data_IF_984132647629
#
_entry.id   IF_984132647629
#
_cell.length_a   1.000
_cell.length_b   1.000
_cell.length_c   1.000
_cell.angle_alpha   90.00
_cell.angle_beta   90.00
_cell.angle_gamma   90.00
#
_symmetry.space_group_name_H-M   'P 1'
#
loop_
_entity.id
_entity.type
_entity.pdbx_description
1 polymer ?
#
# COMPACT_ATOMS: atom_id res chain seq x y z
N UNK A 1 18.99 4.92 29.73
CA UNK A 1 19.13 6.03 28.62
C UNK A 1 18.45 7.16 29.30
N UNK A 2 19.05 8.81 29.13
CA UNK A 2 18.66 9.65 29.37
C UNK A 2 17.86 10.38 28.70
N UNK A 3 16.23 11.27 29.64
CA UNK A 3 15.36 10.98 28.53
C UNK A 3 15.47 11.80 27.56
N UNK A 4 16.58 13.27 27.74
CA UNK A 4 16.70 14.16 26.64
C UNK A 4 17.83 12.92 25.81
N UNK A 5 18.18 12.08 25.88
CA UNK A 5 19.11 11.41 25.15
C UNK A 5 18.28 10.55 23.98
N UNK A 6 16.90 9.71 24.42
CA UNK A 6 16.28 9.44 23.71
C UNK A 6 15.32 10.59 22.93
N UNK A 7 14.91 11.28 23.33
CA UNK A 7 14.18 12.60 22.51
C UNK A 7 15.42 12.86 21.21
N UNK A 8 16.95 13.17 21.68
CA UNK A 8 17.17 13.19 20.50
C UNK A 8 18.00 12.10 19.31
N UNK A 9 17.72 10.52 20.13
CA UNK A 9 17.70 9.63 19.06
C UNK A 9 16.38 9.80 17.99
N UNK A 10 15.27 10.38 18.63
CA UNK A 10 14.06 9.82 18.08
C UNK A 10 14.02 11.27 17.33
N UNK A 11 14.83 12.35 17.61
CA UNK A 11 14.53 13.67 16.59
C UNK A 11 15.35 13.33 15.30
N UNK A 12 16.80 12.54 15.57
CA UNK A 12 17.66 12.11 14.57
C UNK A 12 17.21 10.78 13.63
N UNK A 13 16.62 9.50 14.58
CA UNK A 13 16.28 8.50 13.91
C UNK A 13 14.91 8.68 12.75
N UNK A 14 13.76 9.37 13.54
CA UNK A 14 12.59 9.83 12.93
C UNK A 14 12.89 10.74 11.69
N UNK A 15 12.95 11.93 11.96
CA UNK A 15 13.08 13.10 11.09
C UNK A 15 14.08 14.35 11.13
N UNK A 16 15.06 13.08 11.35
CA UNK A 16 16.56 13.63 10.48
C UNK A 16 16.96 15.09 10.77
N UNK A 17 16.63 15.35 11.90
CA UNK A 17 17.00 16.90 12.58
C UNK A 17 18.60 16.15 13.14
N UNK A 18 19.40 16.74 12.35
CA UNK A 18 20.32 16.72 13.64
C UNK A 18 21.07 18.40 14.08
N UNK A 19 20.30 19.22 13.71
CA UNK A 19 20.40 20.55 14.30
C UNK A 19 19.28 21.54 14.46
N UNK A 20 19.72 22.78 15.06
CA UNK A 20 18.36 23.86 15.18
C UNK A 20 18.57 24.54 13.49
N UNK A 21 17.80 25.84 13.65
CA UNK A 21 17.62 26.75 12.40
C UNK A 21 19.09 27.80 13.06
N UNK A 22 18.90 27.98 13.79
CA UNK A 22 19.82 28.95 14.81
C UNK A 22 21.31 28.50 14.73
N UNK A 23 21.64 27.29 14.40
CA UNK A 23 22.83 26.67 14.71
C UNK A 23 23.03 25.98 15.80
N UNK A 24 22.37 26.01 16.96
CA UNK A 24 22.49 25.14 18.14
C UNK A 24 22.40 23.40 17.49
N UNK A 25 23.21 22.78 18.43
CA UNK A 25 22.97 21.10 18.29
C UNK A 25 21.73 20.77 19.49
N UNK A 26 21.13 19.53 19.22
CA UNK A 26 20.27 19.23 20.19
C UNK A 26 20.26 18.71 21.10
N UNK A 27 21.76 18.54 21.88
CA UNK A 27 22.32 18.15 23.30
C UNK A 27 22.83 19.70 23.53
N UNK A 28 22.57 20.92 23.42
CA UNK A 28 22.24 22.13 23.74
C UNK A 28 21.04 22.56 24.19
N UNK A 29 20.24 21.57 23.91
CA UNK A 29 18.57 22.14 24.12
C UNK A 29 18.75 21.61 25.45
N UNK A 30 17.16 22.12 26.34
CA UNK A 30 16.63 21.42 27.73
C UNK A 30 15.56 20.49 27.03
N UNK A 31 15.25 19.81 27.85
CA UNK A 31 14.76 18.56 27.58
C UNK A 31 13.19 18.97 27.57
N UNK A 32 12.72 20.42 27.78
CA UNK A 32 11.46 21.05 27.46
C UNK A 32 11.32 21.37 26.28
N UNK A 33 12.62 21.98 25.77
CA UNK A 33 12.83 22.57 23.97
C UNK A 33 13.11 21.34 23.27
N UNK A 34 13.29 20.68 23.51
CA UNK A 34 13.50 19.11 22.92
C UNK A 34 11.88 18.39 22.49
N UNK A 35 11.58 18.28 24.05
CA UNK A 35 9.96 18.04 23.76
C UNK A 35 8.96 18.68 23.55
N UNK A 36 9.66 19.84 23.01
CA UNK A 36 8.41 21.10 22.29
C UNK A 36 8.53 20.77 20.67
N UNK A 37 9.69 20.44 20.64
CA UNK A 37 10.38 20.62 18.77
C UNK A 37 9.78 19.06 18.66
N UNK A 38 9.90 17.58 19.52
CA UNK A 38 9.18 16.68 19.17
C UNK A 38 7.76 17.07 18.61
N UNK A 39 7.04 17.23 19.79
CA UNK A 39 5.80 17.77 19.35
C UNK A 39 5.33 18.33 18.35
N UNK A 40 5.98 19.37 17.88
CA UNK A 40 5.35 20.14 16.91
C UNK A 40 5.62 19.60 15.86
N UNK A 41 7.06 18.80 15.31
CA UNK A 41 7.23 18.21 14.38
C UNK A 41 6.17 16.32 13.96
N UNK A 42 6.19 16.07 15.10
CA UNK A 42 5.04 14.89 15.72
C UNK A 42 3.41 15.66 15.08
N UNK A 43 3.06 16.98 15.41
CA UNK A 43 2.20 17.79 14.80
C UNK A 43 2.57 17.83 13.15
N UNK A 44 3.36 18.18 12.68
CA UNK A 44 3.86 18.18 11.12
C UNK A 44 3.85 17.04 10.23
N UNK A 45 3.54 15.72 11.11
CA UNK A 45 3.53 14.15 10.62
C UNK A 45 2.55 14.04 9.89
N UNK A 46 2.08 13.13 8.65
CA UNK A 46 0.52 12.84 8.73
C UNK A 46 0.09 11.77 9.67
N UNK A 47 -0.87 12.20 10.64
CA UNK A 47 -1.83 11.42 11.23
C UNK A 47 -2.67 10.11 10.74
N UNK A 48 -1.43 9.12 10.91
CA UNK A 48 -1.15 8.05 10.85
C UNK A 48 -1.77 6.92 11.97
N UNK A 49 -2.62 6.19 11.45
CA UNK A 49 -2.90 5.20 12.85
C UNK A 49 -1.67 4.21 13.48
N UNK A 50 -1.78 4.03 14.29
CA UNK A 50 -0.69 3.46 15.14
C UNK A 50 -1.00 2.14 14.96
N UNK A 51 -0.80 1.04 14.34
CA UNK A 51 -1.19 -0.31 13.62
C UNK A 51 -0.34 -1.11 15.25
N UNK A 52 -1.57 -1.71 15.86
CA UNK A 52 -0.97 -2.34 17.09
C UNK A 52 -0.57 -4.02 16.62
N UNK A 53 0.03 -4.46 17.72
CA UNK A 53 0.18 -5.78 17.42
C UNK A 53 -0.66 -7.21 17.38
N UNK A 54 -2.09 -6.71 17.59
CA UNK A 54 -3.17 -7.49 17.43
C UNK A 54 -3.42 -7.32 15.55
N UNK A 55 -3.56 -5.89 15.35
CA UNK A 55 -3.59 -6.15 13.92
C UNK A 55 -2.10 -6.46 12.95
N UNK A 56 -1.14 -6.66 13.61
CA UNK A 56 0.05 -7.11 12.74
C UNK A 56 0.00 -8.68 12.81
N UNK A 57 -0.79 -8.87 13.56
CA UNK A 57 -0.84 -10.63 14.00
C UNK A 57 -1.86 -10.84 12.97
N UNK A 58 -3.04 -10.07 12.33
CA UNK A 58 -4.33 -10.59 11.97
C UNK A 58 -3.55 -10.83 10.35
N UNK A 59 -4.76 -12.01 10.01
CA UNK A 59 -4.50 -13.04 8.58
C UNK A 59 -5.96 -12.47 7.76
N UNK A 60 -6.04 -11.53 7.01
CA UNK A 60 -6.71 -11.40 6.04
C UNK A 60 -7.68 -12.20 4.88
N UNK A 61 -8.61 -12.55 5.12
CA UNK A 61 -8.68 -13.57 3.89
C UNK A 61 -9.33 -13.13 2.96
N UNK A 62 -8.95 -13.45 1.57
CA UNK A 62 -9.16 -13.47 0.31
C UNK A 62 -9.96 -13.70 -0.32
N UNK A 63 -10.49 -15.16 -0.08
CA UNK A 63 -11.23 -16.23 -0.77
C UNK A 63 -12.51 -15.55 -1.48
N UNK A 64 -13.31 -14.68 -0.90
CA UNK A 64 -14.18 -14.17 -1.69
C UNK A 64 -13.98 -13.31 -2.54
N UNK A 65 -12.75 -11.98 -2.22
CA UNK A 65 -13.09 -11.33 -3.40
C UNK A 65 -12.28 -11.93 -4.24
N UNK A 66 -11.22 -13.11 -4.18
CA UNK A 66 -11.11 -13.59 -5.07
C UNK A 66 -11.55 -14.20 -6.33
N UNK A 67 -12.74 -15.07 -5.67
CA UNK A 67 -14.17 -15.48 -6.75
C UNK A 67 -14.89 -14.08 -7.08
N UNK A 68 -15.06 -12.64 -6.81
CA UNK A 68 -15.88 -11.85 -7.20
C UNK A 68 -15.00 -11.51 -8.20
N UNK A 69 -13.43 -11.36 -8.35
CA UNK A 69 -12.84 -10.98 -9.25
C UNK A 69 -12.81 -11.75 -10.42
N UNK A 70 -12.45 -13.15 -9.89
CA UNK A 70 -12.71 -14.36 -11.16
C UNK A 70 -13.97 -13.41 -11.91
N UNK A 71 -15.73 -13.84 -11.54
CA UNK A 71 -16.69 -13.54 -12.17
C UNK A 71 -16.82 -11.79 -12.87
N UNK A 72 -15.86 -11.01 -12.31
CA UNK A 72 -15.64 -9.54 -13.35
C UNK A 72 -14.59 -9.73 -14.38
N UNK A 73 -13.63 -10.42 -14.36
CA UNK A 73 -12.45 -10.70 -15.31
C UNK A 73 -13.00 -11.70 -16.50
N UNK A 74 -14.29 -12.32 -16.20
CA UNK A 74 -14.73 -13.50 -17.30
C UNK A 74 -15.24 -12.61 -18.24
N UNK A 75 -16.49 -11.32 -17.69
CA UNK A 75 -16.96 -10.35 -17.60
C UNK A 75 -16.51 -9.76 -19.35
N UNK A 76 -14.91 -8.99 -18.42
CA UNK A 76 -14.44 -8.16 -19.76
C UNK A 76 -13.92 -8.83 -20.78
N UNK A 77 -13.90 -9.92 -20.74
CA UNK A 77 -13.56 -10.77 -22.03
C UNK A 77 -12.36 -10.42 -23.05
N UNK A 78 -11.48 -9.84 -22.69
CA UNK A 78 -9.88 -9.71 -22.89
C UNK A 78 -9.24 -10.46 -22.80
N UNK A 79 -8.67 -11.43 -24.41
CA UNK A 79 -8.30 -12.16 -24.27
C UNK A 79 -6.83 -12.02 -24.96
N UNK A 80 -6.09 -11.47 -25.50
CA UNK A 80 -4.73 -10.93 -25.82
C UNK A 80 -3.91 -11.42 -25.05
N UNK A 81 -2.38 -11.33 -25.59
CA UNK A 81 -1.43 -11.83 -25.00
C UNK A 81 -0.41 -11.26 -23.73
N UNK A 82 -1.23 -9.76 -24.02
CA UNK A 82 -0.66 -8.83 -23.48
C UNK A 82 -1.51 -8.70 -22.05
N UNK A 83 -2.43 -9.01 -22.04
CA UNK A 83 -3.50 -8.78 -20.84
C UNK A 83 -2.78 -9.06 -19.33
N UNK A 84 -2.15 -10.02 -19.12
CA UNK A 84 -1.17 -9.93 -18.16
C UNK A 84 -0.37 -8.89 -17.87
N UNK A 85 0.44 -8.26 -18.85
CA UNK A 85 0.79 -6.81 -18.88
C UNK A 85 0.30 -5.44 -19.05
N UNK A 86 -0.86 -5.28 -19.31
CA UNK A 86 -1.41 -4.39 -19.25
C UNK A 86 -1.90 -4.24 -17.54
N UNK A 87 -2.49 -5.28 -17.34
CA UNK A 87 -3.14 -5.27 -15.69
C UNK A 87 -1.79 -5.21 -14.64
N UNK A 88 -0.26 -5.56 -15.02
CA UNK A 88 1.22 -4.98 -14.20
C UNK A 88 1.17 -3.10 -14.89
N UNK A 89 1.01 -2.99 -15.64
CA UNK A 89 0.33 -1.79 -16.34
C UNK A 89 -0.49 -0.81 -15.11
N UNK A 90 -2.06 -1.23 -15.63
CA UNK A 90 -2.89 -0.61 -14.74
C UNK A 90 -2.59 -0.77 -12.87
N UNK A 91 -2.28 -1.68 -12.08
CA UNK A 91 -1.96 -1.34 -11.29
C UNK A 91 -1.00 -0.29 -10.55
N UNK A 92 0.50 -0.69 -11.77
CA UNK A 92 1.22 0.50 -11.38
C UNK A 92 1.02 2.07 -11.45
N UNK A 93 0.01 2.50 -12.34
CA UNK A 93 -0.67 3.77 -12.51
C UNK A 93 -1.84 3.51 -10.84
N UNK A 94 -2.65 2.79 -11.00
CA UNK A 94 -3.58 3.14 -9.04
C UNK A 94 -2.90 3.16 -8.10
N UNK A 95 -1.66 2.59 -8.26
CA UNK A 95 -0.60 2.93 -6.83
C UNK A 95 -0.42 3.85 -6.94
N UNK A 96 0.27 4.73 -8.04
CA UNK A 96 0.90 5.93 -7.77
C UNK A 96 -0.22 6.91 -7.80
N UNK A 97 -1.56 7.07 -8.09
CA UNK A 97 -2.64 7.21 -8.37
C UNK A 97 -3.30 7.50 -6.62
N UNK A 98 -3.31 6.54 -5.90
CA UNK A 98 -3.46 6.40 -4.37
C UNK A 98 -2.17 6.50 -3.64
N UNK A 99 -0.96 6.90 -4.06
CA UNK A 99 0.39 7.58 -3.66
C UNK A 99 -0.04 9.21 -3.85
N UNK A 100 -1.03 9.79 -4.97
CA UNK A 100 -0.87 11.11 -5.09
C UNK A 100 -1.96 11.56 -4.30
N UNK A 101 -3.21 10.88 -3.86
CA UNK A 101 -4.24 11.18 -2.94
C UNK A 101 -3.70 11.60 -1.63
N UNK A 102 -2.42 10.68 -0.85
CA UNK A 102 -1.87 10.95 0.20
C UNK A 102 -1.09 11.70 0.44
N UNK A 103 -1.04 13.14 -0.60
CA UNK A 103 -0.41 14.32 -0.65
C UNK A 103 1.07 14.27 0.14
N UNK A 104 1.71 12.99 0.72
CA UNK A 104 2.58 13.26 1.18
C UNK A 104 3.81 12.95 1.13
N UNK A 105 4.14 13.54 -0.73
CA UNK A 105 5.41 14.10 -1.39
C UNK A 105 5.28 15.56 -1.87
N UNK A 106 4.00 16.24 -1.90
CA UNK A 106 3.65 17.29 -2.36
C UNK A 106 3.88 18.57 -1.57
N UNK A 107 5.34 18.28 -1.05
CA UNK A 107 5.76 19.50 -0.10
C UNK A 107 5.72 21.17 -0.16
N UNK A 108 5.10 21.52 -2.06
CA UNK A 108 4.81 22.65 -2.05
C UNK A 108 3.63 23.18 -1.95
N UNK A 109 2.71 21.71 -1.67
CA UNK A 109 1.12 22.41 -1.55
C UNK A 109 0.72 23.15 -0.31
N UNK A 110 -0.44 23.43 -0.24
CA UNK A 110 -0.78 24.22 0.64
C UNK A 110 -1.77 23.25 1.71
N UNK A 111 -2.13 21.70 0.80
CA UNK A 111 -2.76 20.62 1.21
C UNK A 111 -1.76 19.46 1.58
N UNK A 112 -0.76 19.85 1.91
CA UNK A 112 0.78 18.72 2.06
C UNK A 112 0.55 18.08 3.20
N UNK A 113 0.21 16.43 2.88
CA UNK A 113 0.04 15.48 4.29
C UNK A 113 -1.63 15.74 4.47
N UNK A 114 -2.15 16.61 3.83
CA UNK A 114 -3.59 15.81 3.82
C UNK A 114 -4.54 15.66 3.23
N UNK A 115 -4.83 13.76 3.59
CA UNK A 115 -5.06 12.91 2.26
C UNK A 115 -6.44 12.96 2.01
N UNK A 116 -6.77 12.80 1.13
CA UNK A 116 -8.79 12.69 0.75
C UNK A 116 -8.88 11.42 0.90
N UNK A 117 -8.96 10.83 2.07
CA UNK A 117 -9.12 9.13 2.83
C UNK A 117 -10.46 8.65 1.92
N UNK A 118 -11.27 9.02 0.95
CA UNK A 118 -12.57 8.50 0.42
C UNK A 118 -12.05 8.03 -0.53
N UNK A 119 -11.45 8.98 -1.72
CA UNK A 119 -10.74 8.89 -2.91
C UNK A 119 -9.16 7.88 -3.09
N UNK A 120 -8.33 8.06 -1.39
CA UNK A 120 -7.21 7.40 -1.16
C UNK A 120 -7.82 5.64 -1.20
N UNK A 121 -9.35 5.62 -0.07
CA UNK A 121 -9.85 4.38 -0.16
C UNK A 121 -9.75 4.16 -1.51
N UNK A 122 -10.87 4.48 -2.63
CA UNK A 122 -11.12 4.22 -3.66
C UNK A 122 -10.18 3.57 -5.03
N UNK A 123 -8.42 4.51 -5.00
CA UNK A 123 -7.71 4.20 -5.51
C UNK A 123 -6.76 2.92 -4.98
N UNK A 124 -6.89 2.55 -3.74
CA UNK A 124 -6.24 1.17 -3.09
C UNK A 124 -6.89 0.39 -3.64
N UNK A 125 -8.77 0.38 -3.38
CA UNK A 125 -9.50 -1.36 -4.30
C UNK A 125 -9.17 -1.17 -5.53
N UNK A 126 -9.33 -0.39 -6.54
CA UNK A 126 -8.79 -0.63 -7.68
C UNK A 126 -7.38 -1.33 -7.75
N UNK A 127 -6.45 -0.73 -7.03
CA UNK A 127 -5.02 -1.60 -6.96
C UNK A 127 -5.48 -3.12 -6.52
N UNK A 128 -6.19 -3.13 -5.01
CA UNK A 128 -6.56 -4.63 -4.52
C UNK A 128 -7.05 -5.65 -6.13
N UNK A 129 -8.38 -5.12 -6.95
CA UNK A 129 -8.85 -5.47 -8.07
C UNK A 129 -7.94 -6.19 -9.00
N UNK A 130 -6.40 -5.18 -9.41
CA UNK A 130 -5.53 -5.44 -10.43
C UNK A 130 -4.81 -6.66 -9.65
N UNK A 131 -4.37 -6.41 -8.30
CA UNK A 131 -3.69 -7.30 -7.98
C UNK A 131 -4.10 -8.62 -7.41
N UNK A 132 -5.42 -8.96 -7.22
CA UNK A 132 -6.09 -10.41 -7.55
C UNK A 132 -6.36 -10.72 -8.43
N UNK A 133 -6.68 -10.07 -9.31
CA UNK A 133 -6.46 -9.97 -11.16
C UNK A 133 -5.58 -10.52 -11.94
N UNK A 134 -4.34 -10.35 -11.44
CA UNK A 134 -2.60 -11.01 -11.76
C UNK A 134 -2.61 -12.12 -11.55
N UNK A 135 -2.72 -12.28 -10.18
CA UNK A 135 -2.86 -14.03 -9.54
C UNK A 135 -3.51 -14.66 -9.87
N UNK A 136 -4.85 -14.54 -10.48
CA UNK A 136 -5.95 -15.56 -10.97
C UNK A 136 -5.42 -15.72 -12.85
N UNK A 137 -4.97 -14.63 -13.30
CA UNK A 137 -4.20 -14.99 -14.89
C UNK A 137 -3.21 -15.98 -15.02
N UNK A 138 -2.31 -14.86 -14.01
CA UNK A 138 -1.19 -16.07 -14.01
C UNK A 138 -0.89 -17.31 -13.50
N UNK A 139 -1.97 -17.59 -12.44
CA UNK A 139 -2.46 -19.11 -12.20
C UNK A 139 -3.04 -19.91 -13.14
N UNK A 140 -3.83 -19.34 -14.35
CA UNK A 140 -4.19 -20.10 -15.28
C UNK A 140 -3.34 -19.77 -16.59
N UNK A 141 -2.14 -19.11 -16.70
CA UNK A 141 -1.52 -18.90 -17.73
C UNK A 141 0.01 -19.81 -17.06
N UNK A 142 0.25 -19.85 -16.15
CA UNK A 142 1.53 -20.84 -15.82
C UNK A 142 1.75 -22.33 -15.95
N UNK A 143 2.51 -23.01 -16.41
CA UNK A 143 2.94 -24.17 -17.27
C UNK A 143 2.59 -25.08 -15.92
N UNK A 144 2.57 -24.80 -14.87
CA UNK A 144 2.65 -25.63 -13.86
C UNK A 144 1.45 -26.17 -13.21
N UNK A 145 1.45 -27.26 -13.06
CA UNK A 145 0.09 -28.23 -12.34
C UNK A 145 -0.07 -27.41 -10.84
N UNK A 146 0.67 -26.52 -10.27
CA UNK A 146 0.33 -26.08 -8.79
C UNK A 146 -0.88 -24.61 -8.83
N UNK A 147 -1.68 -24.92 -7.88
CA UNK A 147 -2.93 -24.37 -7.86
C UNK A 147 -1.98 -22.99 -6.33
N UNK A 148 -1.70 -21.90 -7.26
CA UNK A 148 -0.81 -21.05 -6.55
C UNK A 148 -1.99 -20.26 -6.32
N UNK A 149 -3.28 -19.84 -6.32
CA UNK A 149 -3.98 -19.27 -5.82
C UNK A 149 -4.35 -19.22 -4.18
N UNK A 150 -4.27 -21.33 -3.82
CA UNK A 150 -4.12 -21.18 -2.24
C UNK A 150 -3.24 -20.57 -1.72
N UNK A 151 -1.79 -20.16 -2.41
CA UNK A 151 -1.20 -19.45 -1.50
C UNK A 151 -1.49 -17.84 -1.26
N UNK A 152 -2.52 -17.35 -1.82
CA UNK A 152 -2.78 -16.21 -1.55
C UNK A 152 -4.42 -15.73 -0.67
N UNK A 153 -4.70 -17.10 -0.47
CA UNK A 153 -5.82 -17.37 0.64
C UNK A 153 -6.26 -16.13 1.93
N UNK A 154 -4.79 -15.95 2.56
CA UNK A 154 -4.71 -14.90 3.54
C UNK A 154 -3.46 -14.37 3.32
N UNK A 155 -3.12 -12.94 3.39
CA UNK A 155 -2.60 -12.24 3.66
C UNK A 155 -2.53 -11.94 4.80
N UNK A 156 -1.30 -11.06 5.32
CA UNK A 156 -0.72 -10.06 6.35
C UNK A 156 -0.27 -9.04 6.49
N UNK A 157 -0.75 -8.07 7.28
CA UNK A 157 0.36 -6.61 7.15
C UNK A 157 1.84 -6.91 7.07
N UNK A 158 2.50 -5.79 5.85
CA UNK A 158 3.95 -6.28 5.76
C UNK A 158 4.37 -5.93 7.64
N UNK A 159 5.27 -6.43 7.78
CA UNK A 159 5.91 -6.51 9.59
C UNK A 159 7.17 -5.41 9.52
N UNK A 160 7.64 -5.23 8.69
CA UNK A 160 9.03 -4.65 8.55
C UNK A 160 8.76 -2.73 8.99
N UNK A 161 9.32 -2.16 10.20
CA UNK A 161 9.15 -1.13 10.51
C UNK A 161 9.76 -0.42 9.60
N UNK A 162 8.73 0.18 8.50
CA UNK A 162 8.56 1.28 7.95
C UNK A 162 7.79 2.74 7.77
N UNK A 163 8.31 3.60 8.64
CA UNK A 163 7.68 4.61 9.27
C UNK A 163 7.48 6.13 8.54
N UNK A 164 7.56 5.22 6.84
CA UNK A 164 7.58 6.49 5.77
C UNK A 164 6.45 5.81 4.88
N UNK A 165 5.38 6.30 4.12
CA UNK A 165 4.33 6.00 3.36
C UNK A 165 4.88 6.61 2.03
N UNK A 166 5.56 6.94 1.77
CA UNK A 166 6.45 6.84 0.70
C UNK A 166 6.78 5.97 0.50
N UNK A 167 8.13 5.76 1.69
CA UNK A 167 8.84 4.48 0.89
C UNK A 167 8.30 3.45 0.62
N UNK A 168 6.94 2.99 1.47
CA UNK A 168 5.93 2.06 1.41
C UNK A 168 5.02 1.69 -0.21
N UNK A 169 4.92 3.12 -0.94
CA UNK A 169 4.56 3.40 -1.99
C UNK A 169 5.54 2.68 -3.11
N UNK A 170 7.15 3.57 -2.78
CA UNK A 170 7.95 3.02 -3.51
C UNK A 170 8.24 1.63 -3.47
N UNK A 171 8.33 0.76 -2.11
CA UNK A 171 8.04 -0.72 -2.37
C UNK A 171 7.16 -1.28 -2.89
N UNK A 172 6.00 -0.93 -3.19
CA UNK A 172 4.95 -1.26 -4.17
C UNK A 172 5.25 -1.62 -5.44
N UNK A 173 5.41 -0.13 -6.08
CA UNK A 173 5.80 0.49 -7.29
C UNK A 173 7.12 -0.59 -7.88
N UNK A 174 8.06 -0.34 -6.50
CA UNK A 174 9.24 -0.88 -7.56
C UNK A 174 9.01 -2.86 -7.58
N UNK A 175 7.89 -3.37 -6.59
CA UNK A 175 7.70 -4.77 -6.33
C UNK A 175 6.71 -5.13 -7.22
N UNK A 176 5.88 -4.55 -7.71
CA UNK A 176 4.74 -4.10 -9.19
C UNK A 176 5.90 -4.30 -10.67
N UNK A 177 7.21 -3.68 -10.90
CA UNK A 177 8.04 -4.06 -11.63
C UNK A 177 8.69 -5.25 -11.50
N UNK A 178 9.49 -5.29 -10.27
CA UNK A 178 9.70 -6.85 -10.20
C UNK A 178 8.84 -7.88 -10.69
N UNK A 179 7.88 -8.02 -10.23
CA UNK A 179 7.08 -8.90 -10.49
C UNK A 179 6.28 -9.14 -11.72
N UNK A 180 6.44 -7.88 -12.55
CA UNK A 180 6.21 -8.16 -14.21
C UNK A 180 6.94 -8.43 -14.74
N UNK A 181 8.47 -8.02 -14.57
CA UNK A 181 10.04 -8.41 -14.98
C UNK A 181 9.61 -10.29 -14.83
N UNK A 182 9.41 -10.97 -13.66
CA UNK A 182 9.91 -12.27 -13.48
C UNK A 182 8.74 -13.03 -15.05
N UNK A 183 7.68 -12.00 -14.70
CA UNK A 183 6.36 -13.11 -15.42
C UNK A 183 6.62 -12.82 -16.76
N UNK A 184 6.76 -11.55 -17.32
CA UNK A 184 6.72 -11.26 -18.64
C UNK A 184 7.93 -11.74 -19.50
N UNK A 185 9.59 -11.66 -18.60
CA UNK A 185 10.72 -11.89 -19.28
C UNK A 185 11.20 -13.22 -18.85
N UNK A 186 10.85 -13.51 -17.39
CA UNK A 186 11.59 -15.15 -17.44
C UNK A 186 10.34 -16.22 -17.36
N UNK A 187 9.10 -15.67 -17.78
CA UNK A 187 7.54 -16.73 -17.29
C UNK A 187 8.10 -17.71 -16.13
N UNK A 188 8.05 -16.74 -14.93
CA UNK A 188 8.51 -17.09 -13.45
C UNK A 188 7.49 -16.34 -12.72
N UNK A 189 6.26 -17.59 -11.57
CA UNK A 189 5.17 -16.97 -10.78
C UNK A 189 6.05 -16.51 -9.94
N UNK A 190 5.68 -15.14 -9.74
CA UNK A 190 6.12 -13.91 -8.73
C UNK A 190 5.73 -14.11 -7.63
N UNK A 191 5.47 -14.95 -6.78
CA UNK A 191 4.63 -15.71 -5.71
C UNK A 191 5.26 -14.49 -4.27
N UNK A 192 6.69 -14.28 -4.41
CA UNK A 192 7.24 -13.81 -3.20
C UNK A 192 7.12 -12.01 -3.36
N UNK A 193 6.67 -11.60 -4.59
CA UNK A 193 6.30 -9.93 -4.86
C UNK A 193 5.17 -9.61 -4.98
N UNK A 194 4.15 -10.85 -5.30
CA UNK A 194 2.86 -10.39 -5.09
C UNK A 194 2.46 -10.75 -3.58
N UNK A 195 2.82 -11.37 -2.84
CA UNK A 195 2.88 -11.66 -1.23
C UNK A 195 3.39 -10.12 -0.91
N UNK A 196 4.52 -9.28 -0.77
CA UNK A 196 4.83 -8.33 -0.30
C UNK A 196 3.90 -7.07 -0.88
N UNK A 197 3.20 -7.09 -2.02
CA UNK A 197 2.42 -6.12 -2.92
C UNK A 197 1.06 -6.71 -2.00
N UNK A 198 0.72 -7.32 -1.21
CA UNK A 198 -0.49 -7.74 -0.34
C UNK A 198 -0.33 -7.63 0.81
N UNK A 199 0.89 -7.59 1.44
CA UNK A 199 1.08 -6.90 3.00
C UNK A 199 1.29 -5.22 2.50
N UNK A 200 1.77 -5.04 1.60
CA UNK A 200 1.96 -3.51 1.59
C UNK A 200 1.06 -2.93 1.16
N UNK A 201 -0.08 -3.21 0.75
CA UNK A 201 -1.51 -3.06 0.45
C UNK A 201 -2.42 -2.73 1.81
N UNK A 202 -2.31 -3.73 2.36
CA UNK A 202 -2.87 -3.70 3.75
C UNK A 202 -2.14 -2.93 5.22
N UNK A 203 -1.06 -2.95 5.00
CA UNK A 203 0.08 -1.97 5.77
C UNK A 203 -0.92 -0.59 5.65
N UNK A 204 -0.86 0.00 4.50
CA UNK A 204 -0.93 1.38 3.62
C UNK A 204 -2.54 2.01 4.21
N UNK A 205 -3.60 0.38 3.75
CA UNK A 205 -4.78 0.53 4.46
C UNK A 205 -4.83 0.60 5.95
N UNK A 206 -4.28 0.15 6.52
CA UNK A 206 -4.34 0.28 8.27
C UNK A 206 -3.44 1.36 8.62
N UNK A 207 -2.34 1.86 8.33
CA UNK A 207 -1.85 3.08 8.19
C UNK A 207 -3.44 4.48 8.48
N UNK A 208 -4.26 4.61 6.99
CA UNK A 208 -4.69 5.37 7.24
C UNK A 208 -6.21 5.10 7.60
N UNK A 209 -6.20 3.81 8.67
CA UNK A 209 -7.25 3.59 9.34
C UNK A 209 -8.71 3.01 9.23
N UNK A 210 -8.43 2.04 7.82
CA UNK A 210 -8.97 1.00 6.96
C UNK A 210 -8.72 -0.17 7.30
N UNK A 211 -10.13 -0.57 8.15
CA UNK A 211 -10.77 -1.34 8.92
C UNK A 211 -10.40 -2.40 7.77
N UNK A 212 -10.49 -3.97 7.62
CA UNK A 212 -10.46 -4.91 6.76
C UNK A 212 -12.15 -4.66 6.57
N UNK A 213 -13.36 -4.68 7.63
CA UNK A 213 -14.26 -5.12 7.06
C UNK A 213 -14.64 -3.21 6.23
N UNK A 214 -14.15 -2.20 6.06
CA UNK A 214 -13.94 -1.36 5.28
C UNK A 214 -13.75 -1.47 3.82
N UNK A 215 -12.35 -1.88 3.71
CA UNK A 215 -11.95 -2.82 2.52
C UNK A 215 -12.87 -3.66 2.14
N UNK A 216 -13.39 -4.58 2.65
CA UNK A 216 -14.06 -5.53 2.32
C UNK A 216 -15.35 -4.85 1.38
N UNK A 217 -15.72 -3.98 2.03
CA UNK A 217 -16.98 -3.08 2.00
C UNK A 217 -17.09 -2.24 0.46
N UNK A 218 -15.95 -1.80 0.45
CA UNK A 218 -15.29 -0.69 -0.61
C UNK A 218 -14.91 -1.33 -1.60
N UNK A 219 -14.24 -3.09 -1.86
CA UNK A 219 -14.59 -3.59 -2.87
C UNK A 219 -15.62 -4.15 -3.67
N UNK A 220 -16.22 -4.37 -2.61
CA UNK A 220 -17.66 -4.88 -3.27
C UNK A 220 -18.21 -3.95 -3.94
N UNK A 221 -18.40 -2.84 -3.18
CA UNK A 221 -19.19 -1.99 -4.04
C UNK A 221 -18.86 -1.02 -5.26
N UNK A 222 -17.40 -0.96 -5.32
CA UNK A 222 -16.52 -1.05 -6.72
C UNK A 222 -16.33 -2.14 -7.58
N UNK A 223 -16.51 -3.09 -6.99
CA UNK A 223 -17.25 -4.46 -7.86
C UNK A 223 -18.30 -4.43 -8.71
N UNK A 224 -19.49 -4.43 -7.56
CA UNK A 224 -20.94 -3.87 -8.83
C UNK A 224 -20.69 -2.55 -9.61
N UNK A 225 -19.91 -1.52 -9.11
CA UNK A 225 -20.44 -0.67 -10.36
C UNK A 225 -18.93 -0.76 -11.76
N UNK A 226 -18.27 -1.73 -11.40
CA UNK A 226 -17.57 -2.27 -12.48
C UNK A 226 -18.26 -3.23 -13.17
N UNK A 227 -19.30 -4.44 -12.64
CA UNK A 227 -20.01 -4.68 -13.39
C UNK A 227 -20.87 -3.92 -14.48
N UNK A 228 -21.48 -2.80 -13.67
CA UNK A 228 -22.84 -1.91 -14.55
C UNK A 228 -22.08 -1.15 -15.40
N UNK A 229 -20.65 -0.96 -15.42
CA UNK A 229 -19.58 -0.32 -15.90
C UNK A 229 -19.68 -0.95 -17.85
N UNK A 230 -19.08 -2.38 -17.29
CA UNK A 230 -19.04 -2.77 -18.32
C UNK A 230 -20.24 -3.62 -19.18
N UNK A 231 -21.95 -3.27 -18.15
CA UNK A 231 -22.88 -3.69 -18.36
C UNK A 231 -23.43 -2.28 -19.84
N UNK A 232 -22.96 -1.17 -19.44
CA UNK A 232 -23.01 0.14 -20.14
C UNK A 232 -22.03 -0.01 -21.56
N UNK A 233 -20.70 -0.94 -21.57
CA UNK A 233 -20.23 -0.62 -22.82
C UNK A 233 -19.16 0.46 -22.55
N UNK A 234 -18.56 0.61 -20.93
CA UNK A 234 -17.63 1.51 -21.17
C UNK A 234 -16.35 0.63 -21.05
#
# INVERSE_FOLDING_TARGET
>A
MDKQQIIIEELICKFKIYKMKDGRQLYELSTQELQRLLEERRKEMMKLHRITDKELETKFNLRELFAMQKELDKRIDYRDEDRIELKFYSLHVEVNEAWNETMSFKFWSKRFKEPDTDKLLEELIDGLHFLLSIVLDINTSTRSNHNFIGCFNYAKIHSRHIYSVNRLFEMWSTTVLKAKKKWVAYRIFPVAELRIMFGVFFRICYLYDFTYKDIVRAYKEKNKENFIRQASGY
#
